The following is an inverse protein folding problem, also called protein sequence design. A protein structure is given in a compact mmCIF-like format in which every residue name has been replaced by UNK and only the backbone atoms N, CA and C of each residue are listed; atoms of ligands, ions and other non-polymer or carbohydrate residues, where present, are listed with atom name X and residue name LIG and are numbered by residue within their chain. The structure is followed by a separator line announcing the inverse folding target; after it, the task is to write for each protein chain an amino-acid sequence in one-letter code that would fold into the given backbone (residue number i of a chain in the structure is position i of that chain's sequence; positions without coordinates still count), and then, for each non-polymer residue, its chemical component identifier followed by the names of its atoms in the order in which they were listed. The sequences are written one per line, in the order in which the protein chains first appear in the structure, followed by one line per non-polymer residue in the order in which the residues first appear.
data_IF_407378493284
#
_entry.id   IF_407378493284
#
_cell.length_a   1.000
_cell.length_b   1.000
_cell.length_c   1.000
_cell.angle_alpha   90.00
_cell.angle_beta   90.00
_cell.angle_gamma   90.00
#
_symmetry.space_group_name_H-M   'P 1'
#
loop_
_entity.id
_entity.type
_entity.pdbx_description
1 polymer ?
#
# COMPACT_ATOMS: atom_id res chain seq x y z
N UNK A 1 20.08 -4.89 -8.94
CA UNK A 1 19.33 -5.93 -9.91
C UNK A 1 17.66 -6.23 -9.56
N UNK A 2 17.99 -6.92 -8.26
CA UNK A 2 16.45 -7.77 -7.94
C UNK A 2 15.26 -6.37 -7.91
N UNK A 3 15.62 -5.40 -7.45
CA UNK A 3 14.83 -3.90 -7.02
C UNK A 3 14.28 -3.23 -8.17
N UNK A 4 15.55 -3.42 -9.40
CA UNK A 4 15.58 -2.30 -10.39
C UNK A 4 14.69 -3.24 -11.50
N UNK A 5 15.06 -4.52 -11.56
CA UNK A 5 14.23 -5.44 -12.46
C UNK A 5 12.47 -5.17 -12.04
N UNK A 6 12.13 -5.28 -10.69
CA UNK A 6 10.88 -5.31 -10.08
C UNK A 6 10.59 -3.71 -10.72
N UNK A 7 11.27 -2.57 -10.30
CA UNK A 7 10.72 -1.38 -10.49
C UNK A 7 10.39 -0.98 -12.27
N UNK A 8 11.64 -1.98 -13.01
CA UNK A 8 11.04 -1.69 -14.57
C UNK A 8 9.85 -2.48 -14.94
N UNK A 9 9.54 -3.71 -14.29
CA UNK A 9 8.28 -4.16 -14.32
C UNK A 9 7.48 -3.61 -13.99
N UNK A 10 6.89 -3.18 -12.60
CA UNK A 10 6.13 -1.93 -12.36
C UNK A 10 5.90 -1.41 -13.04
N UNK A 11 6.62 -0.54 -13.81
CA UNK A 11 6.28 0.77 -14.79
C UNK A 11 5.79 0.16 -16.09
N UNK A 12 6.10 -1.03 -16.39
CA UNK A 12 5.71 -1.80 -17.10
C UNK A 12 4.25 -1.85 -17.28
N UNK A 13 3.57 -2.89 -16.18
CA UNK A 13 2.27 -2.49 -15.79
C UNK A 13 1.63 -0.83 -15.71
N UNK A 14 2.19 -0.55 -14.84
CA UNK A 14 1.62 0.97 -14.51
C UNK A 14 1.52 1.96 -16.17
N UNK A 15 2.32 1.65 -16.98
CA UNK A 15 2.17 2.40 -18.44
C UNK A 15 0.96 1.44 -19.25
N UNK A 16 1.03 0.27 -19.25
CA UNK A 16 -0.25 -0.29 -19.95
C UNK A 16 -1.60 0.26 -19.17
N UNK A 17 -1.55 0.10 -18.20
CA UNK A 17 -2.61 0.54 -17.40
C UNK A 17 -3.45 1.85 -17.60
N UNK A 18 -2.61 3.14 -17.61
CA UNK A 18 -2.46 4.33 -18.24
C UNK A 18 -2.84 4.66 -19.61
N UNK A 19 -1.88 4.21 -20.43
CA UNK A 19 -1.87 4.78 -21.86
C UNK A 19 -3.34 4.89 -22.08
N UNK A 20 -4.04 4.17 -22.08
CA UNK A 20 -5.51 4.27 -22.81
C UNK A 20 -5.88 5.66 -22.02
N UNK A 21 -6.03 5.60 -20.95
CA UNK A 21 -6.31 6.65 -19.41
C UNK A 21 -6.00 7.71 -20.20
N UNK A 22 -4.89 7.98 -20.35
CA UNK A 22 -3.76 9.08 -20.69
C UNK A 22 -4.54 10.10 -21.87
N UNK A 23 -4.92 8.96 -22.89
CA UNK A 23 -5.51 9.96 -24.42
C UNK A 23 -7.15 10.01 -24.32
N UNK A 24 -8.01 10.14 -23.51
CA UNK A 24 -9.25 10.20 -22.70
C UNK A 24 -9.01 11.72 -21.55
N UNK A 25 -8.17 11.90 -21.20
CA UNK A 25 -8.48 13.44 -20.49
C UNK A 25 -8.77 13.19 -19.14
N UNK A 26 -9.18 11.61 -18.35
CA UNK A 26 -10.59 11.40 -17.31
C UNK A 26 -9.81 10.43 -16.71
N UNK A 27 -10.06 9.61 -15.70
CA UNK A 27 -10.16 8.46 -15.39
C UNK A 27 -10.72 8.27 -13.52
N UNK A 28 -11.33 7.36 -13.19
CA UNK A 28 -11.33 6.96 -12.06
C UNK A 28 -10.28 6.21 -10.97
N UNK A 29 -9.50 6.92 -10.47
CA UNK A 29 -8.04 6.94 -10.22
C UNK A 29 -8.29 5.46 -9.25
N UNK A 30 -9.34 5.32 -8.36
CA UNK A 30 -9.65 3.70 -7.44
C UNK A 30 -9.49 2.64 -8.64
N UNK A 31 -10.09 2.49 -9.75
CA UNK A 31 -11.01 1.46 -10.37
C UNK A 31 -10.17 1.76 -11.00
N UNK A 32 -9.55 2.58 -11.76
CA UNK A 32 -8.65 2.08 -13.16
C UNK A 32 -7.45 2.04 -13.09
N UNK A 33 -7.24 2.42 -11.97
CA UNK A 33 -5.38 2.64 -11.75
C UNK A 33 -4.88 1.95 -10.56
N UNK A 34 -5.48 2.49 -9.25
CA UNK A 34 -5.09 2.27 -7.51
C UNK A 34 -5.53 0.72 -7.23
N UNK A 35 -6.27 0.47 -7.71
CA UNK A 35 -6.93 -1.19 -7.63
C UNK A 35 -6.43 -2.35 -8.54
N UNK A 36 -6.06 -2.04 -9.80
CA UNK A 36 -6.06 -2.88 -10.95
C UNK A 36 -3.53 -3.12 -10.63
N UNK A 37 -3.50 -1.65 -10.08
CA UNK A 37 -2.00 -2.37 -10.21
C UNK A 37 -1.56 -3.16 -9.29
N UNK A 38 -1.40 -2.56 -7.76
CA UNK A 38 -0.95 -3.25 -6.49
C UNK A 38 -1.51 -5.20 -7.09
N UNK A 39 -2.81 -5.07 -7.27
CA UNK A 39 -3.10 -6.68 -7.41
C UNK A 39 -2.57 -7.50 -8.43
N UNK A 40 -2.09 -6.66 -9.54
CA UNK A 40 -1.79 -7.43 -10.62
C UNK A 40 -0.38 -7.96 -10.20
N UNK A 41 0.54 -6.84 -9.67
CA UNK A 41 2.53 -7.16 -8.93
C UNK A 41 2.18 -8.14 -7.80
N UNK A 42 0.81 -7.91 -7.37
CA UNK A 42 0.55 -9.18 -5.77
C UNK A 42 0.71 -10.23 -6.46
N UNK A 43 -0.39 -10.28 -7.44
CA UNK A 43 -0.59 -12.20 -8.01
C UNK A 43 0.87 -12.22 -8.85
N UNK A 44 1.27 -11.77 -9.52
CA UNK A 44 3.14 -12.11 -10.08
C UNK A 44 3.57 -12.36 -8.80
N UNK A 45 3.52 -11.34 -7.65
CA UNK A 45 5.06 -11.64 -6.86
C UNK A 45 4.56 -13.19 -5.77
N UNK A 46 2.92 -13.16 -5.71
CA UNK A 46 2.33 -14.30 -5.09
C UNK A 46 3.15 -15.80 -6.20
N UNK A 47 3.45 -16.13 -7.08
CA UNK A 47 3.22 -16.86 -8.61
C UNK A 47 2.44 -17.10 -8.85
N UNK A 48 0.96 -16.32 -8.92
CA UNK A 48 -0.25 -17.06 -9.52
C UNK A 48 -0.73 -15.95 -10.28
N UNK A 49 -1.47 -17.42 -11.54
CA UNK A 49 -2.02 -15.96 -12.70
C UNK A 49 -2.80 -14.44 -12.75
N UNK A 50 -2.00 -13.79 -13.70
CA UNK A 50 -2.69 -12.78 -13.20
C UNK A 50 -3.95 -12.86 -14.29
N UNK A 51 -4.44 -13.83 -14.56
CA UNK A 51 -5.93 -13.66 -14.83
C UNK A 51 -6.94 -13.12 -13.27
N UNK A 52 -6.26 -14.18 -12.31
CA UNK A 52 -7.11 -14.42 -10.87
C UNK A 52 -7.33 -13.09 -10.58
N UNK A 53 -6.87 -11.78 -11.15
CA UNK A 53 -6.53 -10.48 -10.19
C UNK A 53 -8.05 -9.97 -9.50
N UNK A 54 -9.02 -10.39 -10.34
CA UNK A 54 -10.14 -9.66 -10.29
C UNK A 54 -11.30 -10.56 -8.74
N UNK A 55 -10.60 -11.54 -9.05
CA UNK A 55 -10.91 -12.72 -8.25
C UNK A 55 -10.06 -12.60 -6.62
N UNK A 56 -8.68 -12.08 -6.51
CA UNK A 56 -8.27 -11.39 -5.31
C UNK A 56 -8.23 -10.57 -4.87
N UNK A 57 -8.84 -9.56 -6.12
CA UNK A 57 -9.36 -8.09 -5.78
C UNK A 57 -10.55 -8.11 -4.53
N UNK A 58 -11.79 -9.42 -5.06
CA UNK A 58 -12.68 -9.27 -4.87
C UNK A 58 -12.36 -9.96 -2.85
N UNK A 59 -11.75 -11.16 -2.76
CA UNK A 59 -11.60 -11.64 -1.81
C UNK A 59 -10.29 -10.26 -0.93
N UNK A 60 -10.08 -10.28 -1.00
CA UNK A 60 -9.10 -8.72 -0.84
C UNK A 60 -9.93 -7.74 0.34
N UNK A 61 -10.82 -7.09 -0.41
CA UNK A 61 -11.90 -6.40 -0.17
C UNK A 61 -13.14 -7.33 1.14
N UNK A 62 -13.04 -8.36 0.89
CA UNK A 62 -13.42 -8.95 1.76
C UNK A 62 -13.14 -9.48 3.11
N UNK A 63 -12.17 -9.81 2.91
CA UNK A 63 -10.92 -9.56 3.99
C UNK A 63 -10.40 -8.51 4.49
N UNK A 64 -10.83 -7.33 3.88
CA UNK A 64 -10.19 -6.58 4.89
C UNK A 64 -11.26 -5.58 5.99
N UNK A 65 -12.39 -6.50 5.81
CA UNK A 65 -13.17 -6.18 7.01
C UNK A 65 -12.65 -6.61 8.37
N UNK A 66 -11.71 -7.50 8.15
CA UNK A 66 -10.96 -8.17 9.32
C UNK A 66 -10.35 -7.16 9.62
N UNK A 67 -9.65 -6.72 8.65
CA UNK A 67 -8.60 -5.02 9.13
C UNK A 67 -9.47 -3.96 9.59
N UNK A 68 -9.65 -4.22 11.06
CA UNK A 68 -10.62 -2.85 11.29
C UNK A 68 -12.03 -2.41 11.84
N UNK A 69 -12.71 -3.24 10.98
CA UNK A 69 -14.32 -3.91 11.41
C UNK A 69 -14.64 -4.66 12.20
N UNK A 70 -14.10 -6.05 12.03
CA UNK A 70 -14.74 -6.89 13.17
C UNK A 70 -15.46 -7.18 13.83
N UNK A 71 -14.87 -6.27 15.04
CA UNK A 71 -15.52 -5.99 16.26
C UNK A 71 -16.90 -5.60 15.87
N UNK A 72 -17.26 -4.23 14.81
CA UNK A 72 -18.39 -3.83 14.60
C UNK A 72 -19.43 -4.12 13.68
N UNK A 73 -18.60 -4.95 12.76
CA UNK A 73 -19.82 -5.37 11.76
C UNK A 73 -19.78 -7.01 11.49
N UNK A 74 -20.80 -7.74 13.03
CA UNK A 74 -21.22 -8.85 12.91
C UNK A 74 -22.24 -9.82 11.82
N UNK A 75 -22.69 -8.99 11.61
CA UNK A 75 -23.52 -9.76 10.39
C UNK A 75 -22.43 -10.32 8.97
N UNK A 76 -21.49 -9.46 8.94
CA UNK A 76 -20.27 -9.84 7.74
C UNK A 76 -19.77 -10.46 7.66
N UNK A 77 -19.55 -11.47 9.56
CA UNK A 77 -18.15 -12.43 9.70
C UNK A 77 -18.90 -14.06 9.02
N UNK A 78 -19.94 -14.42 8.59
CA UNK A 78 -20.23 -15.57 7.64
C UNK A 78 -19.65 -15.19 6.29
N UNK A 79 -19.61 -14.02 5.76
CA UNK A 79 -19.36 -13.82 4.42
C UNK A 79 -17.30 -13.95 4.78
N UNK A 80 -16.89 -13.12 5.54
CA UNK A 80 -15.46 -13.34 5.80
C UNK A 80 -14.93 -14.63 6.02
N UNK A 81 -15.33 -15.76 6.30
CA UNK A 81 -15.46 -16.68 7.11
C UNK A 81 -15.33 -17.68 5.56
N UNK A 82 -16.25 -17.88 5.07
CA UNK A 82 -16.36 -17.93 3.19
C UNK A 82 -15.48 -17.54 2.60
N UNK A 83 -14.62 -16.11 2.84
CA UNK A 83 -13.89 -15.54 1.72
C UNK A 83 -12.30 -16.06 2.34
N UNK A 84 -12.53 -16.49 3.49
CA UNK A 84 -10.93 -17.80 4.01
C UNK A 84 -11.03 -18.58 3.98
N UNK A 85 -11.62 -19.76 3.62
CA UNK A 85 -12.07 -21.00 2.98
C UNK A 85 -11.77 -20.91 1.71
N UNK A 86 -12.63 -19.85 1.18
CA UNK A 86 -12.04 -20.16 -0.57
C UNK A 86 -10.59 -19.51 -1.04
N UNK A 87 -10.15 -18.73 -0.23
CA UNK A 87 -8.59 -18.09 -0.26
C UNK A 87 -7.45 -19.51 0.14
N UNK A 88 -8.05 -20.46 0.93
CA UNK A 88 -7.52 -21.38 1.62
C UNK A 88 -7.50 -22.33 0.58
N UNK A 89 -8.51 -22.94 -0.13
CA UNK A 89 -8.69 -23.74 -0.71
C UNK A 89 -7.64 -23.32 -2.66
N UNK A 90 -8.07 -21.59 -2.49
CA UNK A 90 -6.95 -21.44 -3.81
C UNK A 90 -5.74 -21.97 -3.63
N UNK A 91 -4.73 -21.05 -2.53
CA UNK A 91 -4.04 -21.43 -2.02
C UNK A 91 -3.00 -22.71 -1.99
N UNK A 92 -3.89 -23.48 -1.29
CA UNK A 92 -3.46 -25.17 -1.52
C UNK A 92 -3.47 -25.69 -2.82
N UNK A 93 -4.47 -25.64 -3.42
CA UNK A 93 -4.33 -25.64 -4.79
C UNK A 93 -3.04 -25.06 -5.64
N UNK A 94 -3.01 -24.20 -5.91
CA UNK A 94 -1.25 -23.18 -6.09
C UNK A 94 -0.57 -23.65 -5.49
N UNK A 95 -0.36 -24.36 -4.29
CA UNK A 95 0.71 -25.15 -4.00
C UNK A 95 1.01 -26.57 -4.18
N UNK A 96 -0.07 -27.11 -4.67
CA UNK A 96 0.18 -28.21 -5.70
C UNK A 96 0.21 -28.18 -6.53
N UNK A 97 -0.18 -27.10 -7.36
CA UNK A 97 0.09 -26.52 -8.89
C UNK A 97 1.99 -27.13 -9.22
N UNK A 98 2.54 -26.18 -8.17
CA UNK A 98 4.15 -25.87 -7.96
C UNK A 98 4.81 -27.24 -7.97
N UNK A 99 4.09 -28.63 -7.35
CA UNK A 99 5.05 -29.47 -7.36
C UNK A 99 4.89 -30.03 -8.59
N UNK A 100 4.02 -29.71 -9.47
CA UNK A 100 4.12 -30.02 -10.99
C UNK A 100 4.51 -29.06 -12.03
N UNK A 101 4.11 -27.91 -12.14
CA UNK A 101 4.54 -27.09 -12.39
C UNK A 101 5.29 -25.52 -11.99
N UNK A 102 6.25 -26.03 -11.20
CA UNK A 102 7.20 -24.40 -10.86
C UNK A 102 6.74 -23.40 -11.22
N UNK A 103 6.71 -22.49 -10.48
CA UNK A 103 6.59 -20.88 -10.97
C UNK A 103 7.67 -20.11 -10.42
N UNK A 104 8.11 -19.38 -10.36
CA UNK A 104 8.89 -18.14 -9.30
C UNK A 104 7.74 -17.40 -8.60
N UNK A 105 8.14 -17.14 -7.60
CA UNK A 105 7.12 -16.18 -7.00
C UNK A 105 7.25 -16.51 -5.19
N UNK A 106 6.40 -16.09 -4.00
CA UNK A 106 6.15 -16.23 -2.70
C UNK A 106 5.70 -17.63 -2.04
N UNK A 107 4.83 -18.52 -3.16
CA UNK A 107 4.63 -19.56 -2.84
C UNK A 107 5.70 -20.72 -2.85
N UNK A 108 6.27 -20.46 -4.06
CA UNK A 108 7.83 -21.20 -4.09
C UNK A 108 8.75 -20.99 -3.34
N UNK A 109 9.50 -19.65 -3.02
CA UNK A 109 10.46 -19.16 -1.65
C UNK A 109 9.50 -19.84 -0.22
N UNK A 110 8.34 -20.32 -0.23
CA UNK A 110 7.62 -20.27 1.16
C UNK A 110 8.07 -21.54 1.27
N UNK A 111 7.95 -22.55 0.20
CA UNK A 111 8.08 -23.79 0.06
C UNK A 111 9.31 -24.27 0.46
N UNK A 112 10.31 -23.82 -0.55
CA UNK A 112 12.27 -24.35 -0.57
C UNK A 112 12.52 -23.12 0.68
N UNK A 113 11.79 -22.42 1.76
CA UNK A 113 12.38 -21.94 2.43
C UNK A 113 12.95 -22.96 3.93
N UNK A 114 14.00 -23.06 4.20
CA UNK A 114 14.48 -23.77 5.67
C UNK A 114 15.70 -22.59 6.33
N UNK A 115 14.85 -22.55 7.90
CA UNK A 115 16.18 -21.71 8.82
C UNK A 115 16.50 -22.65 9.68
N UNK A 116 17.21 -22.98 9.92
CA UNK A 116 18.54 -23.88 11.28
C UNK A 116 17.42 -25.42 11.23
N UNK A 117 16.99 -25.68 10.09
CA UNK A 117 16.22 -27.44 9.74
C UNK A 117 14.83 -26.99 10.11
N UNK A 118 14.52 -25.57 10.25
CA UNK A 118 12.49 -25.56 10.13
C UNK A 118 12.32 -25.13 8.87
N UNK A 119 10.94 -25.41 8.62
CA UNK A 119 10.55 -25.64 7.20
C UNK A 119 8.63 -24.98 7.63
N UNK A 120 8.42 -24.40 6.82
CA UNK A 120 7.08 -23.76 6.64
C UNK A 120 5.90 -24.98 6.51
N UNK A 121 5.06 -25.15 7.63
CA UNK A 121 3.80 -25.93 7.18
C UNK A 121 2.85 -25.30 6.24
N UNK A 122 2.18 -26.47 5.40
CA UNK A 122 1.26 -26.33 4.28
C UNK A 122 0.61 -24.80 4.60
N UNK A 123 0.03 -25.10 5.70
CA UNK A 123 -0.99 -24.12 6.92
C UNK A 123 -0.48 -23.03 6.79
N UNK A 124 0.66 -22.64 7.22
CA UNK A 124 1.32 -21.34 7.54
C UNK A 124 2.02 -20.87 6.23
N UNK A 125 2.06 -21.65 4.76
CA UNK A 125 2.34 -20.99 3.70
C UNK A 125 1.12 -20.25 3.28
N UNK A 126 0.04 -21.12 3.28
CA UNK A 126 -1.85 -20.77 2.93
C UNK A 126 -1.73 -19.29 3.41
N UNK A 127 -1.52 -19.32 5.41
CA UNK A 127 -1.25 -18.04 6.15
C UNK A 127 -1.03 -16.88 5.36
N UNK A 128 0.45 -17.18 5.29
CA UNK A 128 1.28 -15.94 4.63
C UNK A 128 0.86 -15.29 3.60
N UNK A 129 0.46 -16.72 2.33
CA UNK A 129 0.18 -15.96 1.33
C UNK A 129 -1.23 -14.94 1.22
N UNK A 130 -2.53 -15.30 2.15
CA UNK A 130 -3.29 -14.32 2.46
C UNK A 130 -3.40 -13.58 2.75
N UNK A 131 -2.40 -13.20 3.80
CA UNK A 131 -2.03 -11.87 4.36
C UNK A 131 -0.94 -10.93 3.36
N UNK A 132 -0.42 -11.72 3.07
CA UNK A 132 0.57 -10.85 1.92
C UNK A 132 -0.21 -10.39 1.12
N UNK A 133 -0.97 -11.37 0.09
CA UNK A 133 -2.17 -10.80 -0.53
C UNK A 133 -3.13 -9.11 -0.27
N UNK A 134 -3.89 -9.55 0.82
CA UNK A 134 -4.47 -8.50 1.19
C UNK A 134 -3.64 -7.36 1.55
N UNK A 135 -2.92 -7.36 2.63
CA UNK A 135 -1.91 -6.22 2.91
C UNK A 135 -1.22 -5.79 1.72
N UNK A 136 -1.08 -6.57 0.64
CA UNK A 136 -0.38 -6.15 -0.76
C UNK A 136 -0.86 -4.67 -1.58
N UNK A 137 -2.43 -5.52 -1.29
CA UNK A 137 -3.23 -4.61 -2.11
C UNK A 137 -4.32 -3.32 -1.55
N UNK A 138 -4.96 -3.89 -0.98
CA UNK A 138 -5.56 -2.52 -0.08
C UNK A 138 -5.42 -1.47 0.46
N UNK A 139 -4.22 -1.87 1.26
CA UNK A 139 -3.42 -0.19 1.57
C UNK A 139 -2.82 0.50 0.80
N UNK A 140 -2.21 -0.74 -0.51
CA UNK A 140 -1.16 0.13 -1.75
C UNK A 140 -2.43 1.33 -2.83
N UNK A 141 -3.86 0.96 -2.79
CA UNK A 141 -4.77 1.12 -3.42
C UNK A 141 -5.13 2.49 -2.90
N UNK A 142 -4.90 2.48 -1.43
CA UNK A 142 -5.63 3.68 -0.63
C UNK A 142 -4.22 4.38 0.06
N UNK A 143 -2.86 4.10 -0.52
CA UNK A 143 -1.62 5.21 -0.72
C UNK A 143 -2.27 6.18 -2.36
N UNK A 144 -2.50 5.20 -3.33
CA UNK A 144 -2.65 6.22 -4.74
C UNK A 144 -3.68 6.71 -4.63
N UNK A 145 -4.79 6.60 -4.18
CA UNK A 145 -5.88 6.77 -4.52
C UNK A 145 -6.13 8.26 -3.34
N UNK A 146 -5.65 8.45 -2.09
CA UNK A 146 -5.72 9.11 -1.19
C UNK A 146 -4.07 10.48 -1.70
N UNK A 147 -3.29 9.47 -2.06
CA UNK A 147 -2.57 10.80 -2.53
C UNK A 147 -2.84 11.49 -3.76
N UNK A 148 -3.82 11.04 -4.63
CA UNK A 148 -3.66 11.60 -5.84
C UNK A 148 -4.92 13.00 -5.07
N UNK A 149 -5.76 12.30 -4.21
CA UNK A 149 -7.10 13.54 -3.99
C UNK A 149 -6.00 14.61 -2.56
N UNK A 150 -4.92 14.37 -2.20
CA UNK A 150 -4.22 15.10 -1.54
C UNK A 150 -3.46 16.45 -2.44
N UNK A 151 -2.84 15.44 -3.39
CA UNK A 151 -1.94 16.73 -4.82
C UNK A 151 -3.37 17.08 -5.43
N UNK A 152 -4.18 16.99 -5.83
CA UNK A 152 -5.37 17.68 -5.67
C UNK A 152 -5.52 18.78 -5.36
N UNK A 153 -5.71 18.54 -3.50
CA UNK A 153 -6.01 19.70 -2.55
C UNK A 153 -4.53 20.56 -2.38
N UNK A 154 -3.57 20.21 -3.10
CA UNK A 154 -2.13 21.12 -3.21
C UNK A 154 -1.15 21.46 -3.65
N UNK A 155 -2.48 21.96 -4.79
CA UNK A 155 -1.82 22.59 -6.15
C UNK A 155 -0.28 22.88 -6.20
N UNK A 156 0.09 23.94 -4.90
CA UNK A 156 1.18 24.67 -4.97
C UNK A 156 2.45 23.36 -5.02
N UNK A 157 2.15 21.94 -3.73
CA UNK A 157 3.03 21.36 -3.86
C UNK A 157 2.74 20.61 -5.08
N UNK A 158 1.89 20.18 -5.56
CA UNK A 158 1.64 19.69 -6.74
C UNK A 158 2.30 20.22 -7.96
N UNK A 159 2.81 21.27 -7.79
CA UNK A 159 3.53 21.99 -9.04
C UNK A 159 4.82 21.87 -8.70
N UNK A 160 5.13 21.90 -7.20
CA UNK A 160 6.71 21.41 -6.78
C UNK A 160 7.29 20.50 -6.93
N UNK A 161 6.28 19.71 -6.96
CA UNK A 161 6.94 18.02 -7.79
C UNK A 161 7.00 17.79 -8.97
N UNK A 162 5.62 18.69 -10.12
CA UNK A 162 6.38 18.44 -11.21
C UNK A 162 7.66 19.28 -11.51
N UNK A 163 7.68 20.90 -10.54
CA UNK A 163 9.30 20.97 -10.97
C UNK A 163 10.26 20.40 -11.12
N UNK A 164 10.25 19.59 -9.73
CA UNK A 164 11.52 18.72 -9.52
C UNK A 164 11.27 16.91 -9.36
N UNK A 165 10.75 16.29 -10.29
CA UNK A 165 10.42 15.00 -9.86
C UNK A 165 11.56 13.73 -8.92
N UNK A 166 12.99 14.44 -8.44
CA UNK A 166 13.75 14.09 -7.32
C UNK A 166 13.25 14.00 -6.13
N UNK A 167 11.92 15.35 -6.12
CA UNK A 167 11.23 14.80 -5.12
C UNK A 167 10.62 13.81 -4.55
N UNK A 168 9.75 13.19 -5.73
CA UNK A 168 9.00 11.98 -5.34
C UNK A 168 9.32 10.66 -4.32
N UNK A 169 10.26 10.71 -3.87
CA UNK A 169 10.67 9.38 -2.91
C UNK A 169 10.34 10.51 -1.65
N UNK A 170 10.24 11.40 -1.23
CA UNK A 170 10.02 12.46 0.04
C UNK A 170 8.60 12.84 0.07
N UNK A 171 7.95 12.81 -1.30
CA UNK A 171 6.76 12.86 -0.99
C UNK A 171 6.13 11.98 -1.15
N UNK A 172 6.14 10.86 -1.79
CA UNK A 172 5.52 9.49 -1.65
C UNK A 172 5.78 9.44 0.27
N UNK A 173 6.89 9.51 0.83
CA UNK A 173 6.90 9.39 2.35
C UNK A 173 5.87 10.36 3.31
N UNK A 174 5.88 11.66 2.81
CA UNK A 174 4.89 12.76 2.85
C UNK A 174 3.44 12.34 2.77
N UNK A 175 2.89 12.03 1.92
CA UNK A 175 1.52 11.10 1.64
C UNK A 175 1.26 10.24 2.52
N UNK A 176 2.28 9.22 2.98
CA UNK A 176 1.89 8.42 3.49
C UNK A 176 1.94 8.62 4.91
N UNK A 177 2.65 9.96 5.42
CA UNK A 177 2.33 10.62 6.99
C UNK A 177 0.99 11.21 6.78
N UNK A 178 0.46 12.05 5.45
CA UNK A 178 -0.46 12.67 5.71
C UNK A 178 -1.70 12.48 5.75
N UNK A 179 -2.09 11.06 5.03
CA UNK A 179 -3.57 10.59 4.66
C UNK A 179 -3.41 9.25 4.56
N UNK A 180 -2.09 8.67 5.51
CA UNK A 180 -2.36 7.22 5.85
C UNK A 180 -3.06 5.96 5.20
N UNK A 181 -3.03 5.26 4.51
CA UNK A 181 -3.70 3.97 4.05
C UNK A 181 -4.07 3.78 5.77
N UNK A 182 -3.10 3.08 6.57
CA UNK A 182 -3.43 2.19 7.58
C UNK A 182 -3.39 2.80 9.21
N UNK A 183 -4.31 3.15 9.53
CA UNK A 183 -5.52 4.36 10.52
C UNK A 183 -4.68 3.95 11.81
N UNK A 184 -4.45 2.60 12.58
CA UNK A 184 -4.55 1.99 13.71
C UNK A 184 -4.23 0.92 13.44
N UNK A 185 -3.56 0.24 14.97
CA UNK A 185 -3.51 -1.16 15.06
C UNK A 185 -3.40 -1.71 17.00
N UNK A 186 -3.82 -2.80 17.08
CA UNK A 186 -4.04 -3.64 18.69
C UNK A 186 -3.24 -3.99 18.65
N UNK A 187 -2.84 -3.61 20.10
CA UNK A 187 -1.52 -4.88 21.00
C UNK A 187 -2.66 -5.35 22.28
N UNK A 188 -2.40 -6.31 22.57
CA UNK A 188 -2.40 -7.12 24.19
C UNK A 188 -1.47 -7.00 25.05
N UNK A 189 -2.08 -6.29 26.26
CA UNK A 189 -0.69 -5.88 27.08
C UNK A 189 -0.75 -7.25 27.94
N UNK A 190 0.60 -7.54 28.02
CA UNK A 190 1.10 -8.82 28.55
C UNK A 190 1.44 -8.85 29.68
N UNK A 191 1.27 -7.59 30.66
CA UNK A 191 1.02 -7.75 32.51
C UNK A 191 0.51 -6.15 32.71
N UNK A 192 0.17 -6.17 33.63
CA UNK A 192 -0.30 -4.58 34.10
C UNK A 192 0.65 -3.82 33.90
N UNK A 193 0.36 -2.57 33.70
CA UNK A 193 1.72 -1.20 33.28
C UNK A 193 0.68 -0.11 33.36
N UNK A 194 0.97 0.99 33.37
CA UNK A 194 1.11 2.41 33.18
C UNK A 194 1.06 3.09 31.69
N UNK A 195 0.72 3.62 31.00
CA UNK A 195 0.57 3.67 29.84
C UNK A 195 0.02 5.54 29.53
N UNK A 196 0.98 6.63 29.40
CA UNK A 196 0.12 8.36 29.12
C UNK A 196 -0.51 8.59 30.51
N UNK A 197 0.21 7.90 31.89
CA UNK A 197 -0.89 8.12 32.87
C UNK A 197 -2.00 7.36 33.44
N UNK A 198 -1.84 6.29 32.22
CA UNK A 198 -3.48 5.71 32.20
C UNK A 198 -2.97 4.03 32.97
N UNK A 199 -3.47 3.49 33.68
CA UNK A 199 -3.17 2.26 33.96
C UNK A 199 -3.47 1.00 33.01
N UNK A 200 -3.26 0.02 32.73
CA UNK A 200 -3.62 -1.03 31.39
C UNK A 200 -3.22 -2.21 32.35
N UNK A 201 -4.60 -3.31 32.18
CA UNK A 201 -4.76 -4.22 32.74
C UNK A 201 -3.62 -5.51 31.78
N UNK A 202 -3.45 -6.39 32.10
CA UNK A 202 -2.96 -7.72 31.51
C UNK A 202 -4.52 -8.27 30.84
N UNK A 203 -3.84 -8.30 29.57
CA UNK A 203 -4.96 -9.14 28.62
C UNK A 203 -5.77 -8.22 27.89
N UNK A 204 -5.80 -6.90 28.57
CA UNK A 204 -6.66 -5.58 27.86
C UNK A 204 -5.82 -5.36 26.30
N UNK A 205 -6.59 -4.77 25.33
CA UNK A 205 -6.50 -4.62 24.06
C UNK A 205 -6.32 -3.11 23.98
N UNK A 206 -4.96 -2.68 23.74
CA UNK A 206 -4.86 -0.89 23.26
C UNK A 206 -4.77 -0.90 21.89
N UNK A 207 -5.58 0.24 21.43
CA UNK A 207 -5.81 0.82 20.18
C UNK A 207 -4.57 1.73 19.41
N UNK A 208 -3.45 1.49 18.84
CA UNK A 208 -2.64 2.70 18.60
C UNK A 208 -3.32 3.43 17.25
N UNK A 209 -3.70 4.63 17.42
CA UNK A 209 -3.87 5.27 16.21
C UNK A 209 -2.90 6.15 15.35
N UNK A 210 -2.15 4.98 14.79
CA UNK A 210 -0.77 5.39 14.18
C UNK A 210 -1.43 6.71 13.36
N UNK A 211 -2.58 6.92 12.99
CA UNK A 211 -2.46 8.46 11.60
C UNK A 211 -2.80 9.36 12.75
N UNK A 212 -3.15 9.18 14.12
CA UNK A 212 -2.97 10.40 14.96
C UNK A 212 -1.61 10.84 15.12
N UNK A 213 -0.91 9.80 15.80
CA UNK A 213 0.81 9.96 15.43
C UNK A 213 1.46 10.35 14.60
N UNK A 214 0.81 10.63 13.05
CA UNK A 214 1.09 10.73 12.10
C UNK A 214 1.06 12.55 11.91
N UNK A 215 -0.11 12.97 12.72
CA UNK A 215 -0.20 14.63 13.28
C UNK A 215 0.16 15.03 14.24
N UNK A 216 0.82 14.08 15.01
CA UNK A 216 1.54 14.64 16.57
C UNK A 216 2.21 15.80 16.53
N UNK A 217 1.39 16.79 16.49
CA UNK A 217 2.75 18.63 16.67
C UNK A 217 3.77 18.51 17.67
N UNK A 218 3.64 17.29 18.79
CA UNK A 218 5.02 17.16 19.42
C UNK A 218 6.29 16.39 18.54
N UNK A 219 5.78 15.90 17.74
CA UNK A 219 6.63 14.53 16.86
C UNK A 219 6.96 15.53 15.31
N UNK A 220 6.09 16.24 14.87
CA UNK A 220 6.20 16.92 13.49
C UNK A 220 5.82 18.30 13.67
N UNK A 221 6.38 19.19 13.16
CA UNK A 221 6.61 20.93 12.88
C UNK A 221 5.32 20.77 11.54
N UNK A 222 4.15 21.81 12.19
CA UNK A 222 2.94 21.77 11.33
C UNK A 222 2.72 20.67 10.32
N UNK A 223 1.71 19.37 11.38
CA UNK A 223 1.49 18.46 11.49
C UNK A 223 0.52 18.60 10.36
N UNK A 224 -0.41 19.26 10.35
CA UNK A 224 -1.18 19.05 9.10
C UNK A 224 -1.24 20.07 8.04
N UNK A 225 -0.07 20.59 7.79
CA UNK A 225 0.52 21.02 6.46
C UNK A 225 1.14 20.17 5.67
N UNK A 226 0.57 19.70 4.28
CA UNK A 226 1.75 18.75 3.41
C UNK A 226 2.88 20.03 3.12
N UNK A 227 4.14 18.96 2.99
CA UNK A 227 5.28 19.45 2.80
C UNK A 227 5.90 17.95 2.07
N UNK A 228 6.38 18.16 0.85
CA UNK A 228 6.34 17.24 -0.13
C UNK A 228 8.12 17.24 0.43
N UNK A 229 9.07 18.69 1.07
CA UNK A 229 10.32 18.25 1.20
C UNK A 229 10.45 18.04 2.96
N UNK A 230 9.78 17.88 3.42
CA UNK A 230 9.77 17.09 4.81
C UNK A 230 11.26 16.18 4.83
N UNK A 231 12.38 16.50 5.39
CA UNK A 231 13.19 15.71 5.60
C UNK A 231 13.12 14.81 7.01
N UNK A 232 12.70 14.88 8.20
CA UNK A 232 12.11 14.19 9.14
C UNK A 232 10.98 13.44 9.45
N UNK A 233 10.82 12.31 8.41
CA UNK A 233 9.43 11.83 8.15
C UNK A 233 9.33 10.64 8.69
N UNK A 234 10.00 10.11 9.69
CA UNK A 234 9.56 9.16 10.07
C UNK A 234 8.17 8.71 10.62
N UNK A 235 7.08 8.77 9.88
CA UNK A 235 5.68 7.83 10.44
C UNK A 235 5.41 6.74 10.56
N UNK A 236 4.59 6.69 10.96
CA UNK A 236 4.04 5.49 11.42
C UNK A 236 3.04 4.72 10.35
N UNK A 237 2.51 4.95 9.04
CA UNK A 237 1.75 4.23 7.94
C UNK A 237 2.46 2.65 7.89
N UNK A 238 3.54 2.65 7.85
CA UNK A 238 4.08 1.06 7.84
C UNK A 238 4.32 0.39 9.34
N UNK A 239 3.49 0.69 10.22
CA UNK A 239 4.20 0.19 11.84
C UNK A 239 5.17 0.90 12.49
N UNK A 240 5.93 -0.25 13.36
CA UNK A 240 7.43 0.31 14.01
C UNK A 240 7.61 -1.66 14.11
N UNK A 241 8.90 -1.43 14.49
CA UNK A 241 9.79 -2.64 14.64
C UNK A 241 9.42 -3.92 14.52
N UNK A 242 9.16 -5.27 15.27
CA UNK A 242 9.30 -6.54 14.33
C UNK A 242 8.75 -6.52 13.56
N UNK A 243 7.11 -5.55 13.99
CA UNK A 243 6.00 -6.21 13.23
C UNK A 243 6.02 -4.69 12.61
N UNK A 244 7.14 -4.01 11.68
CA UNK A 244 7.26 -3.30 10.80
C UNK A 244 6.95 -3.84 8.93
N UNK A 245 5.88 -2.94 8.37
CA UNK A 245 5.62 -3.58 7.23
C UNK A 245 6.30 -4.35 6.50
N UNK A 246 6.55 -5.52 6.32
CA UNK A 246 7.02 -6.32 5.69
C UNK A 246 7.21 -6.06 3.51
N UNK A 247 6.00 -5.49 3.29
CA UNK A 247 5.59 -4.73 2.15
C UNK A 247 6.07 -3.82 1.71
N UNK A 248 6.88 -2.93 2.54
CA UNK A 248 6.96 -0.99 2.77
C UNK A 248 7.68 -0.65 1.47
N UNK A 249 8.91 -1.55 1.10
CA UNK A 249 9.48 -1.49 0.01
C UNK A 249 9.08 -1.38 -1.42
N UNK A 250 7.88 -2.41 -1.38
CA UNK A 250 7.22 -2.84 -2.55
C UNK A 250 6.21 -1.31 -3.30
N UNK A 251 5.20 -0.98 -1.69
CA UNK A 251 4.36 0.31 -1.96
C UNK A 251 4.91 0.98 -1.94
N UNK A 252 5.97 1.67 -1.80
CA UNK A 252 6.90 2.44 -2.12
C UNK A 252 7.14 2.77 -3.63
N UNK A 253 7.96 1.66 -3.95
CA UNK A 253 7.96 1.56 -5.24
C UNK A 253 6.71 2.27 -6.67
N UNK A 254 5.78 1.12 -6.02
CA UNK A 254 4.37 1.49 -6.95
C UNK A 254 3.99 3.07 -6.73
N UNK A 255 4.30 3.32 -5.07
CA UNK A 255 3.52 4.70 -5.16
C UNK A 255 4.77 5.82 -5.97
N UNK A 256 5.59 5.71 -6.08
CA UNK A 256 6.36 6.52 -6.79
C UNK A 256 6.94 6.56 -7.79
N UNK A 257 6.39 5.04 -8.65
CA UNK A 257 6.77 5.45 -10.03
C UNK A 257 5.00 5.48 -10.24
N UNK A 258 3.76 5.79 -9.43
CA UNK A 258 2.86 6.12 -10.31
C UNK A 258 2.50 7.81 -9.94
N UNK A 259 3.03 8.22 -8.97
CA UNK A 259 3.13 9.87 -8.97
C UNK A 259 3.75 10.54 -9.81
N UNK A 260 5.27 9.93 -9.95
CA UNK A 260 6.45 10.10 -11.43
C UNK A 260 5.53 10.18 -12.76
N UNK A 261 4.78 9.16 -12.98
CA UNK A 261 3.93 9.33 -14.06
C UNK A 261 2.95 10.69 -13.74
N UNK A 262 2.10 10.55 -13.15
CA UNK A 262 0.99 11.42 -13.17
C UNK A 262 1.81 12.88 -12.96
N UNK A 263 2.80 13.19 -12.26
CA UNK A 263 3.50 14.34 -12.32
C UNK A 263 4.06 14.85 -13.61
N UNK A 264 4.84 13.81 -14.90
CA UNK A 264 4.96 13.89 -15.72
C UNK A 264 4.19 13.92 -17.09
N UNK A 265 3.00 12.89 -16.89
CA UNK A 265 2.00 12.94 -17.72
C UNK A 265 0.98 13.82 -18.55
N UNK A 266 0.56 14.51 -16.78
CA UNK A 266 -0.60 14.79 -16.48
C UNK A 266 -0.20 16.53 -16.54
N UNK A 267 -1.30 17.65 -16.58
CA UNK A 267 -1.12 19.05 -16.07
C UNK A 267 -2.63 18.78 -15.92
N UNK A 268 -3.27 20.19 -14.66
CA UNK A 268 -4.21 20.75 -15.04
C UNK A 268 -4.80 19.74 -14.05
N UNK A 269 -4.25 19.28 -13.43
CA UNK A 269 -5.38 17.88 -12.72
C UNK A 269 -6.48 18.42 -11.94
N UNK A 270 -7.61 17.41 -11.77
CA UNK A 270 -8.98 18.35 -10.95
C UNK A 270 -9.56 16.69 -10.63
N UNK A 271 -10.30 17.72 -9.92
CA UNK A 271 -11.75 16.59 -9.76
C UNK A 271 -12.48 16.64 -10.95
N UNK A 272 -13.01 15.41 -11.01
CA UNK A 272 -14.36 15.34 -12.44
C UNK A 272 -15.76 16.22 -11.63
N UNK A 273 -16.26 16.85 -12.54
CA UNK A 273 -17.50 17.47 -12.34
C UNK A 273 -18.52 16.88 -11.60
N UNK A 274 -19.30 17.35 -10.73
CA UNK A 274 -19.86 16.55 -9.60
C UNK A 274 -19.21 15.36 -8.86
N UNK A 275 -17.98 15.18 -9.20
CA UNK A 275 -17.25 14.42 -7.73
C UNK A 275 -17.65 14.55 -6.63
N UNK A 276 -18.52 13.94 -5.97
CA UNK A 276 -18.21 13.60 -4.07
C UNK A 276 -17.17 12.91 -3.81
N UNK A 277 -16.59 13.26 -2.54
CA UNK A 277 -16.01 12.64 -2.02
C UNK A 277 -16.06 11.61 -1.06
N UNK A 278 -16.29 10.05 -1.16
CA UNK A 278 -16.69 9.30 -0.39
C UNK A 278 -15.90 8.16 0.25
N UNK A 279 -15.34 8.20 1.58
CA UNK A 279 -14.37 7.35 2.31
C UNK A 279 -15.69 6.28 2.73
N UNK A 280 -14.58 5.05 2.73
CA UNK A 280 -15.15 3.57 2.61
C UNK A 280 -15.30 3.99 4.64
N UNK A 281 -16.37 3.17 4.34
CA UNK A 281 -16.48 2.63 6.21
C UNK A 281 -15.59 1.84 6.42
N UNK A 282 -14.30 1.73 7.16
CA UNK A 282 -13.81 1.19 7.52
C UNK A 282 -12.78 1.95 8.42
N UNK A 283 -12.71 1.70 9.80
CA UNK A 283 -12.07 2.30 10.86
C UNK A 283 -10.25 1.71 11.22
N UNK A 284 -10.41 0.73 10.37
CA UNK A 284 -8.73 0.38 10.11
C UNK A 284 -7.77 0.98 9.30
N UNK A 285 -8.75 0.96 7.81
CA UNK A 285 -7.94 1.20 6.60
C UNK A 285 -8.91 2.61 6.13
N UNK A 286 -8.18 3.65 5.74
CA UNK A 286 -8.67 4.84 4.94
C UNK A 286 -8.51 4.97 3.72
N UNK A 287 -9.46 4.54 2.70
CA UNK A 287 -9.52 4.88 1.41
C UNK A 287 -11.02 5.26 0.63
N UNK A 288 -10.81 5.66 -0.88
CA UNK A 288 -11.80 6.69 -1.35
C UNK A 288 -12.84 4.87 -1.82
N UNK A 289 -13.99 5.30 -2.17
CA UNK A 289 -14.72 4.39 -2.89
C UNK A 289 -14.86 4.50 -4.40
N UNK A 290 -14.31 5.84 -4.68
CA UNK A 290 -13.98 5.97 -5.92
C UNK A 290 -13.26 7.43 -6.53
N UNK A 291 -12.57 7.70 -7.29
CA UNK A 291 -12.22 9.10 -7.20
C UNK A 291 -11.59 9.57 -9.33
N UNK A 292 -13.22 10.14 -9.60
CA UNK A 292 -13.10 10.73 -10.93
C UNK A 292 -12.31 11.81 -11.25
N UNK A 293 -10.98 11.79 -12.03
CA UNK A 293 -10.52 12.78 -12.22
C UNK A 293 -10.16 13.55 -13.58
N UNK A 294 -10.33 14.89 -13.95
CA UNK A 294 -9.89 15.31 -14.90
C UNK A 294 -8.72 15.77 -15.10
N UNK A 295 -7.90 15.94 -16.40
CA UNK A 295 -6.45 16.12 -16.75
C UNK A 295 -6.30 16.47 -18.28
N UNK A 296 -5.17 17.52 -18.63
CA UNK A 296 -4.78 17.41 -19.89
C UNK A 296 -3.54 16.92 -20.09
N UNK A 297 -3.33 15.70 -20.69
CA UNK A 297 -2.18 14.97 -21.59
C UNK A 297 -0.93 16.13 -21.81
N UNK A 298 0.30 15.90 -21.39
CA UNK A 298 1.55 15.98 -21.59
C UNK A 298 2.42 15.56 -22.03
N UNK A 299 2.88 15.68 -23.56
CA UNK A 299 3.14 14.61 -24.56
C UNK A 299 4.83 14.57 -23.66
N UNK A 300 5.41 13.13 -23.66
CA UNK A 300 6.65 12.54 -23.21
C UNK A 300 7.37 13.96 -23.95
N UNK A 301 8.15 15.26 -22.95
CA UNK A 301 9.24 15.46 -23.44
C UNK A 301 10.13 14.41 -23.65
N UNK A 302 11.22 14.35 -25.03
CA UNK A 302 12.21 13.54 -25.59
C UNK A 302 13.45 14.32 -24.79
N UNK A 303 13.38 14.06 -23.65
CA UNK A 303 14.66 14.47 -23.12
C UNK A 303 14.76 14.18 -21.24
N UNK A 304 16.05 13.28 -20.66
CA UNK A 304 16.53 13.27 -19.61
C UNK A 304 15.39 12.69 -18.87
N UNK A 305 15.60 11.02 -18.84
CA UNK A 305 15.51 10.17 -17.76
C UNK A 305 16.44 10.25 -16.56
N UNK A 306 16.59 11.02 -15.43
CA UNK A 306 17.24 11.11 -14.78
C UNK A 306 17.62 9.70 -13.72
N UNK A 307 18.13 8.97 -13.78
CA UNK A 307 18.06 7.75 -12.99
C UNK A 307 18.38 8.29 -11.47
N UNK A 308 17.48 7.97 -10.81
CA UNK A 308 16.73 8.62 -9.78
C UNK A 308 18.42 7.71 -8.67
N UNK A 309 19.41 8.42 -8.79
CA UNK A 309 20.23 7.40 -7.66
C UNK A 309 19.81 7.68 -6.42
N UNK A 310 19.16 6.38 -6.28
CA UNK A 310 19.37 6.09 -5.12
C UNK A 310 20.07 6.35 -3.83
N UNK A 311 20.67 7.36 -2.64
CA UNK A 311 21.36 7.77 -1.94
C UNK A 311 20.85 6.68 -1.13
N UNK A 312 22.13 6.13 -0.61
CA UNK A 312 22.13 4.78 0.40
C UNK A 312 21.47 5.43 1.76
N UNK A 313 19.78 5.04 1.97
CA UNK A 313 19.69 5.33 3.31
C UNK A 313 19.86 4.06 4.07
N UNK A 314 21.39 4.00 4.85
CA UNK A 314 21.67 3.20 5.96
C UNK A 314 20.36 2.97 6.70
N UNK A 315 20.12 2.00 6.81
CA UNK A 315 18.88 1.39 7.54
C UNK A 315 19.68 2.01 9.13
N UNK A 316 18.48 3.28 9.88
CA UNK A 316 19.45 3.46 11.34
C UNK A 316 19.48 2.55 12.28
N UNK A 317 18.87 1.38 11.98
CA UNK A 317 18.66 0.42 12.91
C UNK A 317 19.58 -0.72 13.16
N UNK A 318 20.46 -0.56 12.23
CA UNK A 318 22.01 -1.65 12.29
C UNK A 318 23.05 -0.19 12.89
N UNK A 319 22.94 0.47 14.03
CA UNK A 319 24.37 0.11 14.99
C UNK A 319 24.36 -0.19 16.46
N UNK A 320 24.56 -1.39 16.06
CA UNK A 320 25.25 -2.73 17.09
C UNK A 320 25.26 -1.91 18.58
N UNK A 321 24.67 -2.73 19.31
CA UNK A 321 24.88 -2.86 20.69
C UNK A 321 25.30 -4.60 20.75
#
# INVERSE_FOLDING_TARGET
ARVEALRNHIRGILEELLEPLLQRGHLDVINDLAAPLPAIVTAEMLGVPTSDCDRLKAWSADFAEVLGNFQHNPDRASRTLKCVEEMTDYFREAIREQKSHPREGLINSFMTAEIDGDCLTEEEIIANCIVTMVGGQETTTNLIGNGVLTLIRNPDETQRLRDDLSLIPSAVEELLRYESPSQQTARICPEDTELGGKSIRKGQAVIAVMAAGNRDPERFADPDRLDITRADNRHLAFGWASHFCFGAALARIEGQLTFEVIARRTANLALAPNQSIVWRDNLGLRGLTALQITFDEVAPTSGLVPQIQNRESGCPFHRSA
#
